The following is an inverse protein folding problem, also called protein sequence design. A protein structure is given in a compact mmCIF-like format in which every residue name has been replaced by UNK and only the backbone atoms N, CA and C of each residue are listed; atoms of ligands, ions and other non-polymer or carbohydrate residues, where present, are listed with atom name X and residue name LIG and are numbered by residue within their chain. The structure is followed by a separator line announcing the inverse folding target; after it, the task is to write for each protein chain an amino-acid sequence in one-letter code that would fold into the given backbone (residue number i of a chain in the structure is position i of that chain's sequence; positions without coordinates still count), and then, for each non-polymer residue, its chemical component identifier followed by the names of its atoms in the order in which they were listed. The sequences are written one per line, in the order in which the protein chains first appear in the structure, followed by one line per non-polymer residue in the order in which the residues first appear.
data_IF_573028468611
#
_entry.id   IF_573028468611
#
_cell.length_a   1.000
_cell.length_b   1.000
_cell.length_c   1.000
_cell.angle_alpha   90.00
_cell.angle_beta   90.00
_cell.angle_gamma   90.00
#
_symmetry.space_group_name_H-M   'P 1'
#
loop_
_entity.id
_entity.type
_entity.pdbx_description
1 polymer ?
#
# COMPACT_ATOMS: atom_id res chain seq x y z
N UNK A 1 -10.99 10.47 -3.07
CA UNK A 1 -11.51 11.07 -1.63
C UNK A 1 -12.07 9.88 -1.19
N UNK A 2 -13.19 10.37 -1.03
CA UNK A 2 -14.09 9.23 -0.50
C UNK A 2 -13.61 7.43 -0.65
N UNK A 3 -13.36 6.84 -1.33
CA UNK A 3 -13.59 5.36 -1.83
C UNK A 3 -11.99 5.44 -1.08
N UNK A 4 -10.54 6.26 -1.25
CA UNK A 4 -9.78 6.18 -0.51
C UNK A 4 -9.74 6.34 0.79
N UNK A 5 -10.29 6.77 1.49
CA UNK A 5 -10.65 7.26 2.90
C UNK A 5 -11.64 5.99 3.25
N UNK A 6 -12.46 5.30 2.27
CA UNK A 6 -13.06 4.00 2.87
C UNK A 6 -12.17 2.84 3.18
N UNK A 7 -11.09 2.52 2.31
CA UNK A 7 -10.60 2.13 2.01
C UNK A 7 -9.51 1.84 2.98
N UNK A 8 -8.90 3.36 3.49
CA UNK A 8 -7.31 3.48 4.37
C UNK A 8 -8.43 2.88 5.82
N UNK A 9 -9.75 3.57 6.18
CA UNK A 9 -10.13 3.43 7.23
C UNK A 9 -10.80 1.53 7.30
N UNK A 10 -11.50 0.91 6.67
CA UNK A 10 -11.16 -0.64 6.71
C UNK A 10 -9.86 -1.05 6.87
N UNK A 11 -8.80 -0.65 5.92
CA UNK A 11 -7.59 -1.28 6.22
C UNK A 11 -6.89 -0.87 7.83
N UNK A 12 -7.12 0.11 8.62
CA UNK A 12 -6.72 0.28 9.65
C UNK A 12 -7.61 -0.58 10.86
N UNK A 13 -8.86 -0.71 10.01
CA UNK A 13 -9.83 -1.73 11.45
C UNK A 13 -8.91 -3.29 11.11
N UNK A 14 -9.02 -3.91 10.32
CA UNK A 14 -8.32 -5.09 9.77
C UNK A 14 -6.56 -4.70 10.45
N UNK A 15 -5.69 -4.08 10.48
CA UNK A 15 -4.35 -3.71 11.10
C UNK A 15 -4.80 -3.87 12.74
N UNK A 16 -5.83 -2.76 13.25
CA UNK A 16 -6.03 -3.19 14.46
C UNK A 16 -6.40 -4.70 15.40
N UNK A 17 -7.36 -5.31 14.41
CA UNK A 17 -7.72 -6.28 14.78
C UNK A 17 -6.91 -7.29 14.79
N UNK A 18 -5.33 -7.42 14.11
CA UNK A 18 -3.95 -7.85 13.78
C UNK A 18 -3.26 -7.56 15.22
N UNK A 19 -2.98 -6.58 15.47
CA UNK A 19 -2.40 -5.73 16.64
C UNK A 19 -3.28 -5.99 17.78
N UNK A 20 -3.83 -5.53 17.94
CA UNK A 20 -4.56 -5.71 19.29
C UNK A 20 -4.52 -4.06 19.50
N UNK A 21 -4.38 -2.93 18.70
CA UNK A 21 -4.67 -1.72 18.93
C UNK A 21 -5.65 -1.02 18.38
N UNK A 22 -5.40 0.18 18.26
CA UNK A 22 -6.72 1.21 17.88
C UNK A 22 -6.59 2.72 17.13
N UNK A 23 -6.44 2.38 15.84
CA UNK A 23 -6.06 3.70 14.90
C UNK A 23 -7.09 4.55 15.21
N UNK A 24 -6.13 6.63 15.06
CA UNK A 24 -7.45 7.65 15.11
C UNK A 24 -7.56 7.40 13.44
N UNK A 25 -9.00 7.60 13.10
CA UNK A 25 -9.82 7.41 12.18
C UNK A 25 -9.64 9.06 11.64
N UNK A 26 -9.17 10.14 12.27
CA UNK A 26 -8.99 11.56 12.00
C UNK A 26 -7.58 11.58 11.35
N UNK A 27 -6.66 10.87 12.23
CA UNK A 27 -5.35 11.13 11.87
C UNK A 27 -4.62 10.25 10.50
N UNK A 28 -5.45 9.57 10.42
CA UNK A 28 -5.73 8.38 8.95
C UNK A 28 -6.01 8.99 7.96
N UNK A 29 -6.80 9.94 8.00
CA UNK A 29 -7.66 10.61 6.82
C UNK A 29 -7.17 12.05 6.45
N UNK A 30 -6.19 12.67 7.55
CA UNK A 30 -5.49 13.24 7.29
C UNK A 30 -4.09 13.11 7.10
N UNK A 31 -3.39 12.16 6.99
CA UNK A 31 -2.28 11.48 6.85
C UNK A 31 -2.60 11.28 5.25
N UNK A 32 -3.57 10.68 5.07
CA UNK A 32 -3.72 10.20 3.27
C UNK A 32 -4.01 11.42 2.40
N UNK A 33 -4.94 12.41 3.30
CA UNK A 33 -4.97 13.95 2.26
C UNK A 33 -3.93 14.46 2.43
N UNK A 34 -2.72 14.46 3.05
CA UNK A 34 -1.49 14.99 2.94
C UNK A 34 -0.61 14.63 2.31
N UNK A 35 -0.86 13.15 2.15
CA UNK A 35 0.14 12.40 0.85
C UNK A 35 -0.39 12.59 -0.89
N UNK A 36 -1.53 12.46 -0.45
CA UNK A 36 -2.41 13.17 -2.15
C UNK A 36 -2.22 14.01 -2.43
N UNK A 37 -2.25 15.43 -1.54
CA UNK A 37 -2.09 16.55 -2.05
C UNK A 37 -0.76 16.48 -2.20
N UNK A 38 0.33 16.24 -1.92
CA UNK A 38 1.66 15.82 -2.03
C UNK A 38 2.40 15.03 -3.65
N UNK A 39 2.10 13.77 -3.41
CA UNK A 39 2.04 13.12 -4.31
C UNK A 39 2.34 13.62 -6.09
N UNK A 40 1.42 14.32 -6.24
CA UNK A 40 1.02 14.87 -7.79
C UNK A 40 2.25 15.79 -8.28
N UNK A 41 2.89 16.27 -6.68
CA UNK A 41 4.35 16.86 -7.01
C UNK A 41 5.16 16.36 -7.49
N UNK A 42 5.28 15.03 -7.40
CA UNK A 42 6.64 14.39 -7.60
C UNK A 42 5.93 13.31 -8.88
N UNK A 43 4.84 13.70 -9.36
CA UNK A 43 4.04 12.93 -10.54
C UNK A 43 3.95 11.59 -10.31
N UNK A 44 3.65 11.73 -8.85
CA UNK A 44 3.03 10.11 -7.65
C UNK A 44 1.24 10.26 -8.53
N UNK A 45 0.81 9.21 -8.09
CA UNK A 45 -0.83 8.90 -8.40
C UNK A 45 -1.34 8.87 -7.38
N UNK A 46 -2.81 9.17 -7.02
CA UNK A 46 -3.79 9.26 -6.07
C UNK A 46 -3.10 7.99 -5.34
N UNK A 47 -2.80 7.84 -3.94
CA UNK A 47 -2.55 6.39 -2.76
C UNK A 47 -3.72 6.61 -1.94
N UNK A 48 -3.84 5.03 -1.78
CA UNK A 48 -4.37 4.13 -1.32
C UNK A 48 -4.05 3.37 -0.17
N UNK A 49 -4.25 3.12 1.15
CA UNK A 49 -4.13 1.70 2.05
C UNK A 49 -4.16 0.31 1.07
N UNK A 50 -3.55 -0.16 2.01
CA UNK A 50 -3.62 -1.84 0.42
C UNK A 50 -3.48 -3.09 1.57
N UNK A 51 -4.77 -3.45 2.16
CA UNK A 51 -4.87 -4.47 3.11
C UNK A 51 -3.64 -5.41 3.01
N UNK A 52 -3.78 -5.81 1.44
CA UNK A 52 -2.48 -6.98 1.55
C UNK A 52 -1.02 -6.65 1.94
N UNK A 53 -1.08 -5.76 2.02
CA UNK A 53 0.54 -4.96 2.31
C UNK A 53 0.25 -4.81 3.99
N UNK A 54 0.00 -4.35 4.78
CA UNK A 54 -0.50 -3.97 5.91
C UNK A 54 -0.63 -4.97 6.57
N UNK A 55 -0.94 -6.15 6.32
CA UNK A 55 -1.31 -7.53 6.95
C UNK A 55 -0.16 -8.05 6.46
N UNK A 56 0.43 -8.28 5.36
CA UNK A 56 1.81 -9.08 5.56
C UNK A 56 3.28 -8.19 6.32
N UNK A 57 2.77 -7.12 6.31
CA UNK A 57 3.90 -5.80 7.19
C UNK A 57 3.57 -6.30 8.63
N UNK A 58 2.75 -6.36 9.40
CA UNK A 58 2.15 -6.94 10.49
C UNK A 58 2.84 -8.40 10.77
N UNK A 59 2.50 -9.36 10.18
CA UNK A 59 2.31 -10.59 10.18
C UNK A 59 4.09 -10.89 10.15
N UNK A 60 4.77 -9.87 9.19
CA UNK A 60 6.50 -9.82 9.41
C UNK A 60 7.16 -9.44 10.90
N UNK A 61 6.08 -8.94 11.67
CA UNK A 61 6.18 -8.00 12.95
C UNK A 61 6.89 -6.74 12.93
N UNK A 62 6.08 -6.13 12.07
CA UNK A 62 6.36 -5.01 12.11
C UNK A 62 4.98 -4.05 13.53
N UNK A 63 5.92 -3.38 14.16
CA UNK A 63 5.46 -2.83 15.30
C UNK A 63 5.41 -1.14 15.52
N UNK A 64 5.77 -0.42 14.46
CA UNK A 64 6.07 0.61 14.26
C UNK A 64 5.55 1.54 13.02
N UNK A 65 5.25 2.57 12.68
CA UNK A 65 5.26 3.06 11.47
C UNK A 65 6.80 3.74 10.63
N UNK A 66 7.71 3.21 11.26
CA UNK A 66 9.08 3.37 10.60
C UNK A 66 8.82 2.16 9.89
N UNK A 67 8.35 0.98 9.55
CA UNK A 67 8.08 -0.41 8.90
C UNK A 67 7.66 0.33 7.96
N UNK A 68 6.54 1.85 7.29
CA UNK A 68 6.49 1.56 6.40
C UNK A 68 7.04 2.68 6.01
N UNK A 69 8.06 3.49 6.31
CA UNK A 69 9.00 4.49 5.66
C UNK A 69 10.01 4.08 4.97
N UNK A 70 10.64 2.60 6.03
CA UNK A 70 11.83 1.90 5.65
C UNK A 70 11.67 1.36 4.12
N UNK A 71 10.14 0.82 4.20
CA UNK A 71 9.45 -0.05 3.30
C UNK A 71 9.37 0.43 1.67
N UNK A 72 9.43 2.26 2.34
CA UNK A 72 8.81 3.10 1.11
C UNK A 72 10.38 3.84 0.76
N UNK A 73 11.08 3.64 1.43
CA UNK A 73 12.82 3.52 0.75
C UNK A 73 13.71 2.93 0.41
N UNK A 74 13.01 1.39 0.75
CA UNK A 74 13.54 0.20 0.06
C UNK A 74 12.88 0.27 -1.28
N UNK A 75 11.55 0.88 -1.78
CA UNK A 75 10.88 1.16 -2.80
C UNK A 75 11.73 2.22 -3.37
N UNK A 76 12.06 2.81 -2.81
CA UNK A 76 12.94 4.12 -3.95
C UNK A 76 14.05 3.69 -4.46
N UNK A 77 14.63 3.08 -3.80
CA UNK A 77 15.97 2.33 -3.55
C UNK A 77 15.85 2.00 -4.87
N UNK A 78 15.22 0.91 -4.62
CA UNK A 78 15.05 -0.15 -5.77
C UNK A 78 14.52 0.27 -7.30
N UNK A 79 13.76 1.24 -7.32
CA UNK A 79 13.30 1.74 -8.25
C UNK A 79 14.84 2.62 -9.01
N UNK A 80 15.20 3.25 -8.42
CA UNK A 80 16.66 4.05 -9.10
C UNK A 80 17.84 3.07 -9.12
N UNK A 81 17.89 1.87 -8.49
CA UNK A 81 19.46 1.16 -9.09
C UNK A 81 18.86 0.16 -10.11
N UNK A 82 17.36 -0.53 -9.62
CA UNK A 82 16.78 -1.90 -10.11
C UNK A 82 16.42 -1.19 -11.72
N UNK A 83 15.44 0.27 -12.27
CA UNK A 83 15.17 0.72 -13.23
C UNK A 83 15.20 0.05 -14.00
N UNK A 84 16.93 -0.57 -14.60
CA UNK A 84 17.33 -0.55 -15.70
C UNK A 84 16.87 -2.24 -16.29
N UNK A 85 16.65 -3.03 -15.26
CA UNK A 85 16.04 -3.84 -15.12
C UNK A 85 14.86 -4.56 -15.41
N UNK A 86 14.06 -3.70 -15.02
CA UNK A 86 12.61 -3.60 -15.48
C UNK A 86 12.26 -3.56 -16.49
N UNK A 87 13.08 -3.02 -17.67
CA UNK A 87 12.75 -3.28 -19.16
C UNK A 87 12.74 -4.62 -19.81
N UNK A 88 13.54 -5.41 -19.11
CA UNK A 88 13.30 -7.27 -18.92
C UNK A 88 12.11 -7.91 -18.75
N UNK A 89 11.60 -6.88 -18.37
CA UNK A 89 10.03 -7.59 -17.81
C UNK A 89 8.86 -7.75 -18.09
N UNK A 90 8.52 -8.93 -18.82
CA UNK A 90 7.59 -9.17 -20.03
C UNK A 90 6.48 -8.74 -19.41
N UNK A 91 5.57 -8.23 -19.93
CA UNK A 91 4.28 -7.52 -19.79
C UNK A 91 3.26 -8.50 -19.76
N UNK A 92 3.31 -9.92 -20.00
CA UNK A 92 2.68 -11.14 -19.79
C UNK A 92 2.56 -11.40 -18.46
N UNK A 93 3.81 -11.53 -17.85
CA UNK A 93 4.22 -11.98 -16.76
C UNK A 93 3.15 -11.16 -15.52
N UNK A 94 3.27 -9.23 -16.04
CA UNK A 94 2.69 -8.32 -15.30
C UNK A 94 1.19 -8.47 -15.59
N UNK A 95 0.61 -9.17 -16.49
CA UNK A 95 -0.55 -9.41 -16.69
C UNK A 95 -1.37 -10.16 -16.15
N UNK A 96 -0.44 -11.64 -16.00
CA UNK A 96 -1.03 -12.75 -15.22
C UNK A 96 -0.74 -12.64 -13.96
N UNK A 97 -0.24 -11.43 -12.94
CA UNK A 97 -0.09 -11.29 -11.74
C UNK A 97 -1.45 -10.28 -11.39
N UNK A 98 -1.70 -9.67 -12.48
CA UNK A 98 -2.95 -8.45 -12.69
C UNK A 98 -3.90 -9.43 -12.24
N UNK A 99 -4.11 -10.01 -13.28
CA UNK A 99 -5.14 -11.24 -13.57
C UNK A 99 -5.62 -12.08 -11.89
N UNK A 100 -4.40 -12.91 -11.16
CA UNK A 100 -4.49 -13.36 -9.91
C UNK A 100 -4.76 -12.49 -8.83
N UNK A 101 -4.30 -11.30 -8.77
CA UNK A 101 -4.72 -10.28 -7.78
C UNK A 101 -6.39 -9.68 -8.29
N UNK A 102 -6.65 -9.43 -9.42
CA UNK A 102 -8.37 -9.50 -9.40
C UNK A 102 -9.03 -11.16 -8.85
N UNK A 103 -8.64 -12.07 -9.16
CA UNK A 103 -8.91 -12.77 -8.65
C UNK A 103 -9.21 -12.98 -7.41
N UNK A 104 -8.49 -13.41 -6.67
CA UNK A 104 -8.17 -12.69 -5.47
C UNK A 104 -9.00 -11.72 -4.55
N UNK A 105 -9.40 -10.73 -5.23
CA UNK A 105 -10.18 -9.76 -5.10
C UNK A 105 -11.39 -10.04 -5.27
N UNK A 106 -11.64 -10.78 -6.29
CA UNK A 106 -13.71 -10.98 -6.91
C UNK A 106 -14.18 -11.82 -5.74
N UNK A 107 -13.96 -12.30 -4.75
CA UNK A 107 -14.89 -12.71 -3.63
C UNK A 107 -15.34 -14.06 -4.12
N UNK A 108 -15.05 -14.60 -5.48
CA UNK A 108 -15.85 -15.76 -6.05
C UNK A 108 -15.38 -17.46 -5.55
N UNK A 109 -15.32 -17.36 -4.16
CA UNK A 109 -15.26 -18.03 -3.51
C UNK A 109 -15.31 -18.06 -1.76
#
# INVERSE_FOLDING_TARGET
AMLGAIESLLCAVVADGMTGSKHDPNGELIGQGIGNLVAPFFGGITATAAIARSAANVRAGACSPLAAIIHAGVVLIAILYLAPLFSYLPMAALAALLLIVAWNMSEAR
#
